data_IF_431931770899
#
_entry.id   IF_431931770899
#
_cell.length_a   1.000
_cell.length_b   1.000
_cell.length_c   1.000
_cell.angle_alpha   90.00
_cell.angle_beta   90.00
_cell.angle_gamma   90.00
#
_symmetry.space_group_name_H-M   'P 1'
#
loop_
_entity.id
_entity.type
_entity.pdbx_description
1 polymer ?
#
# COMPACT_ATOMS: atom_id res chain seq x y z
N UNK A 1 -17.07 4.67 -4.15
CA UNK A 1 -18.40 5.06 -5.42
C UNK A 1 -17.10 3.85 -5.92
N UNK A 2 -18.25 3.17 -6.97
CA UNK A 2 -18.15 2.45 -8.39
C UNK A 2 -18.70 3.49 -9.39
N UNK A 3 -17.41 3.64 -10.28
CA UNK A 3 -17.95 3.63 -11.86
C UNK A 3 -17.93 2.05 -12.56
N UNK A 4 -19.04 2.11 -13.62
CA UNK A 4 -19.23 1.20 -14.31
C UNK A 4 -19.54 2.18 -16.01
N UNK A 5 -18.77 1.56 -16.94
CA UNK A 5 -18.94 1.86 -18.35
C UNK A 5 -19.73 0.59 -19.26
N UNK A 6 -20.29 0.51 -20.25
CA UNK A 6 -20.86 -0.20 -20.61
C UNK A 6 -19.44 -1.53 -21.77
N UNK A 7 -18.36 -0.86 -21.99
CA UNK A 7 -17.30 -1.37 -22.87
C UNK A 7 -15.89 -1.52 -21.82
N UNK A 8 -15.25 -2.33 -21.66
CA UNK A 8 -13.91 -2.63 -21.04
C UNK A 8 -13.37 -1.37 -21.44
N UNK A 9 -13.14 -1.39 -22.38
CA UNK A 9 -11.94 -0.08 -23.45
C UNK A 9 -12.50 1.67 -23.01
N UNK A 10 -13.47 1.24 -22.43
CA UNK A 10 -14.15 2.48 -22.15
C UNK A 10 -14.08 2.75 -20.69
N UNK A 11 -14.36 1.75 -19.92
CA UNK A 11 -13.73 1.63 -18.38
C UNK A 11 -12.60 2.19 -17.96
N UNK A 12 -11.70 1.63 -18.84
CA UNK A 12 -9.82 1.66 -19.26
C UNK A 12 -9.67 3.27 -19.31
N UNK A 13 -10.22 3.15 -20.74
CA UNK A 13 -10.05 4.75 -20.73
C UNK A 13 -10.23 5.83 -19.84
N UNK A 14 -11.32 6.01 -19.22
CA UNK A 14 -11.59 6.75 -18.06
C UNK A 14 -10.65 6.64 -16.77
N UNK A 15 -10.63 5.33 -16.42
CA UNK A 15 -9.57 4.99 -15.43
C UNK A 15 -7.92 5.58 -15.87
N UNK A 16 -7.56 5.08 -16.93
CA UNK A 16 -6.37 6.05 -17.34
C UNK A 16 -6.29 7.55 -17.39
N UNK A 17 -7.68 8.30 -17.55
CA UNK A 17 -7.77 9.91 -17.24
C UNK A 17 -8.00 10.06 -16.24
N UNK A 18 -9.35 9.40 -14.74
CA UNK A 18 -8.66 9.26 -13.73
C UNK A 18 -6.91 9.83 -12.92
N UNK A 19 -6.51 8.39 -13.54
CA UNK A 19 -5.40 8.62 -12.55
C UNK A 19 -3.74 9.73 -13.41
N UNK A 20 -4.50 10.43 -14.26
CA UNK A 20 -3.29 11.27 -14.90
C UNK A 20 -3.21 12.19 -14.37
N UNK A 21 -2.40 13.38 -14.83
CA UNK A 21 -2.24 14.56 -14.22
C UNK A 21 -3.32 15.65 -14.49
N UNK A 22 -4.24 15.45 -15.52
CA UNK A 22 -5.33 16.32 -15.73
C UNK A 22 -6.48 15.73 -15.04
N UNK A 23 -6.95 14.19 -14.59
CA UNK A 23 -8.23 13.57 -14.23
C UNK A 23 -7.86 14.21 -12.54
N UNK A 24 -6.71 13.61 -12.07
CA UNK A 24 -6.57 13.60 -10.82
C UNK A 24 -6.93 14.75 -10.16
N UNK A 25 -6.49 16.05 -10.21
CA UNK A 25 -6.59 17.29 -9.60
C UNK A 25 -7.87 17.74 -9.97
N UNK A 26 -8.50 17.20 -10.81
CA UNK A 26 -10.15 17.79 -10.73
C UNK A 26 -11.16 16.82 -9.90
N UNK A 27 -10.46 15.31 -9.36
CA UNK A 27 -11.16 14.69 -8.04
C UNK A 27 -10.87 15.15 -6.88
N UNK A 28 -9.81 15.80 -6.97
CA UNK A 28 -9.53 16.23 -5.85
C UNK A 28 -10.25 17.88 -5.01
N UNK A 29 -10.38 18.19 -6.17
CA UNK A 29 -11.05 19.84 -6.00
C UNK A 29 -12.44 19.65 -5.67
N UNK A 30 -12.94 18.46 -6.31
CA UNK A 30 -13.69 18.12 -5.40
C UNK A 30 -14.39 17.60 -4.03
N UNK A 31 -13.29 17.47 -3.41
CA UNK A 31 -13.10 16.79 -2.04
C UNK A 31 -13.81 17.93 -1.11
N UNK A 32 -14.32 17.25 0.02
CA UNK A 32 -14.78 18.20 0.82
C UNK A 32 -14.50 17.47 2.56
N UNK A 33 -14.34 18.46 3.50
CA UNK A 33 -14.48 17.34 4.82
C UNK A 33 -13.14 18.14 5.74
N UNK A 34 -12.98 18.72 7.13
CA UNK A 34 -11.80 18.86 7.80
C UNK A 34 -11.06 17.98 8.25
N UNK A 35 -11.25 16.60 8.41
CA UNK A 35 -10.34 16.01 8.90
C UNK A 35 -10.48 14.42 8.00
N UNK A 36 -11.47 14.33 7.15
CA UNK A 36 -11.04 12.98 6.51
C UNK A 36 -11.82 14.06 5.09
N UNK A 37 -11.00 13.70 3.69
CA UNK A 37 -11.48 14.44 2.71
C UNK A 37 -12.77 13.28 2.27
N UNK A 38 -13.64 13.76 1.81
CA UNK A 38 -14.79 12.86 1.26
C UNK A 38 -15.13 13.18 -0.46
N UNK A 39 -15.52 11.87 -1.01
CA UNK A 39 -16.10 12.94 -2.55
C UNK A 39 -17.49 11.78 -2.50
N UNK A 40 -18.64 12.35 -3.52
CA UNK A 40 -19.58 12.16 -3.67
C UNK A 40 -19.93 11.77 -5.36
N UNK A 41 -20.96 10.94 -5.62
CA UNK A 41 -20.96 10.62 -6.75
C UNK A 41 -21.38 12.07 -7.58
N UNK A 42 -21.72 13.05 -7.52
CA UNK A 42 -21.87 14.32 -7.86
C UNK A 42 -20.84 15.13 -8.20
N UNK A 43 -19.94 14.79 -7.18
CA UNK A 43 -18.64 15.45 -7.46
C UNK A 43 -18.05 14.58 -8.96
N UNK A 44 -18.02 13.36 -9.26
CA UNK A 44 -17.80 13.05 -10.31
C UNK A 44 -18.04 13.22 -11.53
N UNK A 45 -19.50 13.73 -11.52
CA UNK A 45 -20.14 13.80 -12.75
C UNK A 45 -19.96 15.00 -13.44
N UNK A 46 -18.97 16.46 -12.35
CA UNK A 46 -18.46 17.37 -12.62
C UNK A 46 -17.27 16.77 -13.67
N UNK A 47 -16.85 15.44 -13.50
CA UNK A 47 -15.16 15.48 -13.96
C UNK A 47 -15.47 15.36 -15.73
N UNK A 48 -14.65 16.52 -15.87
CA UNK A 48 -14.73 16.52 -17.51
C UNK A 48 -13.54 15.61 -18.29
N UNK A 49 -14.06 14.75 -19.03
CA UNK A 49 -13.08 13.83 -19.41
C UNK A 49 -12.68 14.16 -20.91
N UNK A 50 -12.03 14.31 -22.07
CA UNK A 50 -11.80 14.14 -22.86
C UNK A 50 -12.19 13.56 -24.07
N UNK A 51 -13.13 14.20 -24.95
CA UNK A 51 -13.55 13.13 -25.96
C UNK A 51 -12.36 13.13 -27.26
N UNK A 52 -11.32 11.87 -27.28
CA UNK A 52 -10.49 11.58 -27.84
C UNK A 52 -11.23 10.72 -29.43
N UNK A 53 -10.58 11.14 -30.39
CA UNK A 53 -10.86 9.66 -31.12
C UNK A 53 -11.29 8.49 -30.90
N UNK A 54 -12.52 7.96 -31.41
CA UNK A 54 -12.60 6.28 -30.53
C UNK A 54 -11.39 5.52 -30.66
N UNK A 55 -10.21 5.81 -31.92
CA UNK A 55 -9.74 4.60 -32.10
C UNK A 55 -8.31 5.08 -30.90
N UNK A 56 -8.00 5.96 -30.58
CA UNK A 56 -7.11 6.51 -29.66
C UNK A 56 -7.93 6.20 -27.82
N UNK A 57 -9.07 6.39 -27.91
CA UNK A 57 -9.79 5.85 -26.23
C UNK A 57 -9.45 4.38 -26.18
N UNK A 58 -10.06 3.60 -27.56
CA UNK A 58 -9.72 2.06 -27.60
C UNK A 58 -8.13 1.82 -27.31
N UNK A 59 -7.40 2.07 -27.95
CA UNK A 59 -5.91 2.15 -27.47
C UNK A 59 -5.29 1.95 -26.29
N UNK A 60 -5.74 2.93 -25.53
CA UNK A 60 -5.56 3.63 -24.05
C UNK A 60 -6.56 2.61 -23.20
N UNK A 61 -7.52 2.31 -23.57
CA UNK A 61 -8.65 1.29 -22.83
C UNK A 61 -8.15 -0.11 -22.76
N UNK A 62 -7.35 -0.68 -23.63
CA UNK A 62 -7.04 -1.72 -23.58
C UNK A 62 -5.42 -2.26 -22.92
N UNK A 63 -5.02 -0.73 -23.07
CA UNK A 63 -3.40 -1.27 -22.42
C UNK A 63 -4.03 -0.90 -20.76
N UNK A 64 -4.72 -0.04 -20.23
CA UNK A 64 -5.79 -0.50 -18.99
C UNK A 64 -6.23 -1.61 -18.90
N UNK A 65 -7.09 -2.69 -19.36
CA UNK A 65 -7.51 -3.64 -19.30
C UNK A 65 -6.37 -4.83 -18.97
N UNK A 66 -5.79 -4.44 -20.26
CA UNK A 66 -4.68 -5.39 -20.09
C UNK A 66 -3.73 -5.39 -18.85
N UNK A 67 -3.54 -4.49 -17.96
CA UNK A 67 -2.91 -3.90 -16.88
C UNK A 67 -3.92 -5.12 -15.79
N UNK A 68 -4.97 -4.34 -16.01
CA UNK A 68 -5.86 -5.51 -14.76
C UNK A 68 -5.90 -6.96 -14.84
N UNK A 69 -6.12 -7.44 -16.21
CA UNK A 69 -6.15 -8.63 -16.46
C UNK A 69 -4.44 -9.38 -15.78
N UNK A 70 -3.50 -8.69 -15.99
CA UNK A 70 -1.66 -9.02 -15.74
C UNK A 70 -1.80 -8.99 -14.11
N UNK A 71 -2.65 -8.41 -13.72
CA UNK A 71 -2.78 -8.31 -12.40
C UNK A 71 -3.80 -9.10 -11.67
N UNK A 72 -4.60 -9.68 -12.10
CA UNK A 72 -5.57 -11.06 -12.19
C UNK A 72 -5.07 -12.34 -11.97
N UNK A 73 -3.91 -12.21 -13.03
CA UNK A 73 -3.19 -13.53 -13.17
C UNK A 73 -1.94 -13.15 -12.05
N UNK A 74 -1.42 -12.63 -11.64
CA UNK A 74 -0.49 -12.34 -10.66
C UNK A 74 -1.05 -12.82 -9.45
N UNK A 75 -2.23 -12.26 -9.04
CA UNK A 75 -2.75 -12.99 -8.05
C UNK A 75 -3.55 -13.84 -7.86
N UNK A 76 -3.74 -14.48 -9.11
CA UNK A 76 -3.97 -16.32 -9.30
C UNK A 76 -2.61 -16.68 -8.83
N UNK A 77 -1.66 -16.28 -9.37
CA UNK A 77 0.05 -17.43 -8.94
C UNK A 77 0.12 -17.04 -7.62
N UNK A 78 -0.22 -16.27 -7.24
CA UNK A 78 0.09 -15.82 -5.51
C UNK A 78 -0.62 -17.17 -4.82
N UNK A 79 -2.47 -17.06 -4.97
CA UNK A 79 -3.14 -17.74 -4.61
C UNK A 79 -2.48 -19.48 -5.18
N UNK A 80 -2.26 -19.89 -5.71
CA UNK A 80 -1.46 -21.39 -6.31
C UNK A 80 -0.10 -21.45 -5.13
N UNK A 81 0.79 -20.46 -5.40
CA UNK A 81 1.92 -20.61 -4.50
C UNK A 81 1.62 -20.51 -3.07
N UNK A 82 0.46 -19.87 -2.67
CA UNK A 82 0.06 -20.08 -1.15
C UNK A 82 -0.64 -21.65 -0.84
N UNK A 83 -1.13 -22.17 -2.12
CA UNK A 83 -2.08 -23.14 -1.78
C UNK A 83 -1.14 -24.84 -2.41
N UNK A 84 0.00 -24.34 -3.14
CA UNK A 84 1.15 -25.25 -3.53
C UNK A 84 2.13 -25.33 -2.29
N UNK A 85 2.07 -24.35 -1.71
CA UNK A 85 3.12 -24.51 -0.01
C UNK A 85 2.48 -25.49 1.05
N UNK A 86 1.29 -25.04 1.31
CA UNK A 86 -0.04 -26.34 2.60
C UNK A 86 0.46 -28.00 1.58
N UNK A 87 0.27 -27.48 0.34
CA UNK A 87 0.57 -29.18 0.12
C UNK A 87 1.56 -29.60 0.04
N UNK A 88 2.38 -29.16 -0.65
CA UNK A 88 3.68 -29.57 -0.41
C UNK A 88 4.11 -30.18 0.28
N UNK A 89 3.99 -29.02 1.84
CA UNK A 89 4.57 -29.24 3.27
C UNK A 89 3.40 -30.12 3.94
N UNK A 90 2.04 -30.80 3.40
CA UNK A 90 1.13 -31.00 3.54
C UNK A 90 0.94 -30.78 5.73
N UNK A 91 1.04 -29.10 5.37
CA UNK A 91 0.43 -28.10 6.55
C UNK A 91 -1.29 -27.91 6.49
N UNK A 92 -1.94 -28.26 7.58
CA UNK A 92 -3.11 -27.54 7.43
C UNK A 92 -3.54 -26.26 7.10
N UNK A 93 -4.63 -25.76 6.89
CA UNK A 93 -4.36 -24.15 7.24
C UNK A 93 -4.72 -23.52 8.63
N UNK A 94 -4.07 -22.92 8.96
CA UNK A 94 -4.37 -22.25 10.66
C UNK A 94 -5.56 -22.24 11.36
N UNK A 95 -6.39 -21.59 10.10
CA UNK A 95 -7.74 -21.70 10.01
C UNK A 95 -8.93 -22.66 10.36
N UNK A 96 -8.57 -23.86 9.94
CA UNK A 96 -9.26 -25.23 10.15
C UNK A 96 -8.45 -26.00 11.69
N UNK A 97 -7.12 -25.52 12.44
CA UNK A 97 -6.93 -26.19 12.88
C UNK A 97 -6.87 -25.45 14.37
N UNK A 98 -6.59 -24.07 14.67
CA UNK A 98 -6.45 -23.09 15.96
C UNK A 98 -7.91 -22.55 16.22
N UNK A 99 -8.42 -23.00 17.59
CA UNK A 99 -9.86 -22.68 18.27
C UNK A 99 -9.96 -20.99 18.31
N UNK A 100 -10.67 -20.85 17.12
CA UNK A 100 -11.38 -19.70 16.92
C UNK A 100 -12.48 -19.14 18.16
N UNK A 101 -12.44 -18.06 18.21
CA UNK A 101 -13.84 -17.40 19.10
C UNK A 101 -13.74 -17.96 20.34
N UNK A 102 -13.08 -18.51 21.30
CA UNK A 102 -13.76 -18.26 22.59
C UNK A 102 -13.20 -17.25 23.31
N UNK A 103 -14.29 -16.24 23.69
CA UNK A 103 -14.13 -14.36 24.63
C UNK A 103 -12.94 -14.88 25.65
N UNK A 104 -12.66 -16.32 26.53
CA UNK A 104 -11.41 -15.66 27.37
C UNK A 104 -10.82 -17.63 26.49
N UNK A 105 -9.95 -17.42 26.69
CA UNK A 105 -8.74 -18.27 25.99
C UNK A 105 -8.02 -18.42 27.51
N UNK A 106 -7.79 -19.73 27.78
CA UNK A 106 -6.64 -20.32 28.94
C UNK A 106 -5.94 -21.26 28.46
N UNK A 107 -4.33 -21.18 28.57
CA UNK A 107 -3.91 -22.24 28.03
C UNK A 107 -2.46 -22.32 29.63
N UNK A 108 -1.94 -23.91 29.49
CA UNK A 108 -0.62 -23.75 30.32
C UNK A 108 0.58 -24.14 29.47
N UNK A 109 1.68 -23.23 29.52
CA UNK A 109 3.42 -23.45 29.25
C UNK A 109 3.33 -24.05 29.81
N UNK A 110 4.66 -24.88 29.76
CA UNK A 110 5.59 -25.08 30.33
C UNK A 110 7.01 -24.15 30.86
N UNK A 111 7.53 -23.83 31.53
CA UNK A 111 8.34 -22.91 31.61
C UNK A 111 9.55 -22.80 30.82
N UNK A 112 10.05 -24.06 30.40
CA UNK A 112 10.96 -24.39 29.14
C UNK A 112 10.69 -23.74 27.86
N UNK A 113 9.22 -23.69 27.83
CA UNK A 113 8.51 -22.84 26.40
C UNK A 113 8.51 -21.55 26.29
N UNK A 114 8.51 -21.06 27.50
CA UNK A 114 8.62 -19.54 27.79
C UNK A 114 9.11 -18.83 26.88
N UNK A 115 10.39 -19.39 26.40
CA UNK A 115 11.28 -18.33 25.02
C UNK A 115 11.55 -16.56 25.71
N UNK A 116 11.59 -16.87 27.22
CA UNK A 116 11.99 -15.15 27.71
C UNK A 116 10.56 -14.43 27.26
N UNK A 117 9.50 -15.12 26.77
CA UNK A 117 8.31 -14.11 26.93
C UNK A 117 7.16 -14.57 27.99
N UNK A 118 6.92 -13.20 28.13
CA UNK A 118 5.66 -14.00 29.08
C UNK A 118 4.07 -13.42 28.88
N UNK A 119 4.25 -12.61 27.82
CA UNK A 119 3.04 -11.56 27.49
C UNK A 119 2.17 -13.00 26.32
N UNK A 120 0.73 -13.01 27.04
CA UNK A 120 -0.20 -13.53 26.29
C UNK A 120 -0.44 -13.30 24.64
N UNK A 121 -0.46 -12.35 24.06
CA UNK A 121 -0.38 -12.92 22.73
C UNK A 121 1.08 -13.17 21.92
N UNK A 122 1.82 -13.59 22.76
CA UNK A 122 3.34 -14.68 22.35
C UNK A 122 2.62 -15.83 22.33
N UNK A 123 1.96 -16.19 22.99
CA UNK A 123 1.66 -17.37 23.49
C UNK A 123 0.01 -18.15 22.97
N UNK A 124 -0.41 -16.80 22.13
CA UNK A 124 -1.50 -17.16 21.49
C UNK A 124 -2.07 -18.89 21.04
N UNK A 125 -3.16 -19.00 20.85
CA UNK A 125 -3.83 -20.57 20.36
C UNK A 125 -3.29 -20.71 18.76
N UNK A 126 -3.19 -19.91 18.09
CA UNK A 126 -2.79 -19.75 16.68
C UNK A 126 -1.36 -20.18 16.35
N UNK A 127 -0.63 -19.43 16.97
CA UNK A 127 0.82 -20.15 17.12
C UNK A 127 1.56 -21.15 18.02
N UNK A 128 0.63 -21.26 18.83
CA UNK A 128 1.27 -22.76 19.85
C UNK A 128 0.91 -23.48 18.62
N UNK A 129 -0.10 -23.76 17.74
CA UNK A 129 -0.54 -24.58 16.89
C UNK A 129 0.21 -24.72 15.58
N UNK A 130 0.38 -23.17 14.66
CA UNK A 130 1.21 -23.30 14.14
C UNK A 130 3.13 -23.72 14.34
N UNK A 131 3.58 -24.03 15.45
CA UNK A 131 4.61 -24.45 16.31
C UNK A 131 4.41 -25.86 16.15
N UNK A 132 3.56 -26.57 16.48
CA UNK A 132 3.26 -27.70 16.40
C UNK A 132 2.91 -28.28 15.25
N UNK A 133 3.10 -27.86 14.55
CA UNK A 133 2.73 -28.55 13.08
C UNK A 133 3.85 -28.34 12.37
N UNK A 134 5.05 -27.17 12.69
CA UNK A 134 5.95 -27.39 12.05
C UNK A 134 6.99 -28.33 13.12
N UNK A 135 6.75 -28.62 13.98
CA UNK A 135 7.82 -29.95 14.53
C UNK A 135 7.29 -31.00 14.36
N UNK A 136 6.05 -31.58 13.68
CA UNK A 136 5.57 -32.50 13.09
C UNK A 136 6.34 -32.86 11.84
N UNK A 137 6.62 -31.51 10.83
CA UNK A 137 7.16 -31.98 9.26
C UNK A 137 8.07 -32.38 9.23
N UNK A 138 8.09 -33.45 8.52
CA UNK A 138 9.78 -34.33 7.83
C UNK A 138 10.36 -33.70 7.29
N UNK A 139 10.79 -32.15 7.48
CA UNK A 139 11.53 -31.66 7.10
C UNK A 139 12.38 -30.74 8.12
N UNK A 140 13.69 -30.15 7.77
CA UNK A 140 14.46 -29.27 8.42
C UNK A 140 13.63 -27.90 8.53
N UNK A 141 13.57 -27.07 10.04
CA UNK A 141 13.12 -26.28 10.49
C UNK A 141 14.04 -25.16 10.58
N UNK A 142 14.27 -24.33 10.23
CA UNK A 142 15.22 -23.13 10.39
C UNK A 142 14.50 -21.69 10.72
N UNK A 143 15.57 -20.92 10.55
CA UNK A 143 14.84 -19.13 10.79
C UNK A 143 14.96 -18.17 9.51
N UNK A 144 14.11 -17.47 9.61
CA UNK A 144 14.64 -16.27 8.01
C UNK A 144 15.60 -16.25 8.65
N UNK A 145 16.44 -15.46 8.94
CA UNK A 145 17.67 -15.31 9.06
C UNK A 145 18.91 -15.91 8.60
N UNK A 146 18.10 -17.39 8.39
CA UNK A 146 19.36 -18.30 7.96
C UNK A 146 19.97 -17.98 6.61
N UNK A 147 21.54 -17.87 7.08
CA UNK A 147 22.41 -17.56 5.60
C UNK A 147 22.33 -17.95 4.29
N UNK A 148 21.45 -19.66 4.15
CA UNK A 148 21.18 -20.06 3.82
C UNK A 148 20.04 -19.47 2.73
N UNK A 149 19.40 -19.04 3.39
CA UNK A 149 17.69 -18.30 2.44
C UNK A 149 17.85 -16.80 2.62
N UNK A 150 18.63 -16.47 3.22
CA UNK A 150 18.70 -14.87 3.88
C UNK A 150 20.13 -14.40 3.56
N UNK A 151 20.52 -13.37 2.81
CA UNK A 151 21.78 -12.77 2.94
C UNK A 151 21.63 -11.91 3.91
N UNK A 152 20.56 -11.07 4.22
CA UNK A 152 20.44 -9.67 5.16
C UNK A 152 19.33 -9.65 5.41
N UNK A 153 19.25 -9.26 6.68
CA UNK A 153 17.83 -8.75 7.23
C UNK A 153 18.20 -7.06 7.44
N UNK A 154 17.61 -6.48 7.13
CA UNK A 154 17.49 -5.24 6.99
C UNK A 154 16.92 -4.53 7.35
N UNK A 155 16.93 -3.55 8.49
CA UNK A 155 15.93 -2.00 9.50
C UNK A 155 17.14 -1.19 9.84
N UNK A 156 16.23 0.02 9.23
CA UNK A 156 16.86 1.18 9.98
C UNK A 156 16.53 1.93 11.07
N UNK A 157 17.74 2.74 11.93
CA UNK A 157 17.18 3.20 12.91
C UNK A 157 16.74 4.78 12.38
N UNK A 158 15.42 5.37 13.45
CA UNK A 158 14.91 6.39 12.71
C UNK A 158 15.48 7.31 12.10
N UNK A 159 15.39 7.25 10.62
CA UNK A 159 15.02 8.15 9.97
C UNK A 159 14.84 9.53 10.06
N UNK A 160 15.26 10.62 10.85
CA UNK A 160 14.49 11.76 11.83
C UNK A 160 14.51 12.83 10.77
N UNK A 161 15.83 12.78 9.70
CA UNK A 161 15.80 14.03 9.20
C UNK A 161 15.63 14.12 7.56
N UNK A 162 14.31 14.21 7.22
CA UNK A 162 14.38 13.60 5.46
C UNK A 162 14.34 15.24 5.01
N UNK A 163 15.01 15.83 3.39
CA UNK A 163 14.63 16.66 2.88
C UNK A 163 14.14 16.56 1.83
N UNK A 164 12.88 17.15 1.17
CA UNK A 164 12.13 16.23 -0.05
C UNK A 164 12.27 17.23 -1.09
N UNK A 165 12.14 16.51 -2.59
CA UNK A 165 11.74 17.94 -3.46
C UNK A 165 11.31 17.36 -4.53
N UNK A 166 10.34 18.58 -5.07
CA UNK A 166 9.32 18.60 -6.02
C UNK A 166 9.56 17.66 -7.56
N UNK A 167 11.10 17.66 -7.67
CA UNK A 167 11.38 16.98 -9.24
C UNK A 167 13.13 16.79 -8.93
N UNK A 168 12.96 15.47 -9.59
CA UNK A 168 14.42 15.03 -9.63
C UNK A 168 15.15 14.30 -8.41
N UNK A 169 14.11 14.24 -7.70
CA UNK A 169 14.15 13.85 -6.45
C UNK A 169 14.30 11.58 -6.39
N UNK A 170 14.34 11.07 -5.75
CA UNK A 170 13.91 9.42 -5.32
C UNK A 170 13.13 9.13 -4.64
N UNK A 171 11.81 8.90 -4.90
CA UNK A 171 10.49 8.21 -4.66
C UNK A 171 10.51 7.89 -3.24
N UNK A 172 10.09 8.02 -2.37
CA UNK A 172 10.20 7.15 -0.83
C UNK A 172 8.88 6.72 -0.36
N UNK A 173 8.49 5.43 -0.59
CA UNK A 173 7.19 4.73 -0.05
C UNK A 173 7.47 4.73 1.64
N UNK A 174 5.90 5.33 2.27
CA UNK A 174 6.01 5.20 3.52
C UNK A 174 4.97 3.09 3.53
N UNK A 175 5.07 2.92 5.07
CA UNK A 175 4.74 1.32 4.53
C UNK A 175 3.02 1.26 4.12
N UNK A 176 2.15 2.26 4.19
CA UNK A 176 1.20 1.85 3.60
C UNK A 176 1.01 2.14 1.66
N UNK A 177 2.28 2.90 1.40
CA UNK A 177 2.09 3.24 0.07
C UNK A 177 2.31 2.18 -0.28
N UNK A 178 3.75 1.13 0.03
CA UNK A 178 4.28 0.19 -0.60
C UNK A 178 2.90 -0.91 -0.85
N UNK A 179 2.12 -1.33 -0.55
CA UNK A 179 1.34 -1.58 -0.45
C UNK A 179 0.03 -1.01 -1.77
N UNK A 180 -0.09 -0.29 -2.02
CA UNK A 180 -0.91 0.33 -2.39
C UNK A 180 -0.94 -0.07 -4.21
N UNK A 181 -1.77 -0.33 -5.12
CA UNK A 181 -1.83 -0.99 -6.33
C UNK A 181 -0.68 0.53 -7.18
N UNK A 182 -1.59 1.62 -6.81
CA UNK A 182 -0.65 2.65 -7.71
C UNK A 182 -0.81 3.66 -6.25
N UNK A 183 0.85 3.49 -5.91
CA UNK A 183 0.78 4.76 -4.43
C UNK A 183 0.85 6.36 -5.35
N UNK A 184 -0.09 7.21 -3.77
CA UNK A 184 -0.10 8.75 -4.30
C UNK A 184 0.17 9.33 -3.45
N UNK A 185 0.88 10.12 -4.16
CA UNK A 185 1.45 11.63 -3.32
C UNK A 185 2.83 11.05 -2.61
N UNK A 186 3.71 10.64 -3.30
CA UNK A 186 4.67 9.74 -3.21
C UNK A 186 5.36 11.05 -2.81
N UNK A 187 6.10 11.09 -1.68
CA UNK A 187 7.39 12.31 -1.60
C UNK A 187 8.64 11.85 -2.29
N UNK A 188 9.36 12.87 -2.54
CA UNK A 188 10.84 12.53 -3.20
C UNK A 188 11.95 12.77 -2.24
N UNK A 189 12.55 12.00 -2.16
CA UNK A 189 13.97 12.45 -1.41
C UNK A 189 14.71 13.06 -1.77
N UNK A 190 15.58 14.20 -1.40
CA UNK A 190 16.94 15.04 -2.10
C UNK A 190 17.92 13.85 -2.42
N UNK A 191 18.06 13.24 -3.29
CA UNK A 191 19.38 12.26 -3.59
C UNK A 191 20.99 12.89 -2.79
N UNK A 192 21.04 14.12 -3.00
CA UNK A 192 22.44 14.79 -2.69
C UNK A 192 22.54 14.90 -0.85
N UNK A 193 21.08 15.34 -0.20
CA UNK A 193 21.37 15.48 0.71
C UNK A 193 21.05 13.67 1.59
N UNK A 194 21.27 12.71 0.90
CA UNK A 194 20.39 11.30 1.79
C UNK A 194 21.53 10.62 0.88
N UNK A 195 22.37 10.64 0.70
CA UNK A 195 23.80 10.00 -0.57
C UNK A 195 24.12 8.74 0.45
N UNK A 196 24.55 9.37 1.67
CA UNK A 196 24.53 8.10 2.82
C UNK A 196 24.17 7.12 3.63
N UNK A 197 22.27 7.41 3.88
CA UNK A 197 21.20 6.83 4.30
C UNK A 197 20.55 6.17 2.76
N UNK A 198 21.00 6.13 1.33
CA UNK A 198 20.29 5.60 0.14
C UNK A 198 20.46 3.93 0.26
N UNK A 199 21.97 3.58 0.42
CA UNK A 199 22.26 1.75 0.75
C UNK A 199 21.61 1.67 1.55
N UNK A 200 21.22 1.89 2.47
CA UNK A 200 19.91 0.84 3.92
C UNK A 200 18.62 1.23 3.37
N UNK A 201 18.09 2.68 2.99
CA UNK A 201 16.75 2.46 2.56
C UNK A 201 16.34 2.37 1.06
N UNK A 202 17.44 2.03 0.49
CA UNK A 202 16.71 2.02 -1.07
C UNK A 202 16.32 0.75 -1.25
N UNK A 203 15.25 0.09 -2.53
CA UNK A 203 14.93 -1.01 -2.72
C UNK A 203 15.46 -1.82 -3.49
N UNK A 204 15.29 -3.30 -3.25
CA UNK A 204 16.16 -3.77 -4.74
C UNK A 204 14.93 -4.72 -4.95
N UNK A 205 15.07 -5.44 -6.74
CA UNK A 205 14.49 -5.72 -7.05
C UNK A 205 14.24 -7.24 -6.63
N UNK A 206 13.10 -7.55 -6.71
CA UNK A 206 13.04 -9.27 -5.47
C UNK A 206 12.79 -9.23 -3.90
N UNK A 207 13.62 -8.00 -3.31
CA UNK A 207 13.27 -7.73 -1.98
C UNK A 207 11.86 -7.64 -1.41
N UNK A 208 12.11 -8.65 -0.31
CA UNK A 208 11.16 -8.46 0.67
C UNK A 208 10.92 -7.09 1.58
N UNK A 209 9.94 -6.45 1.53
CA UNK A 209 9.95 -5.75 2.24
C UNK A 209 8.34 -5.99 3.59
N UNK A 210 8.80 -6.22 4.77
CA UNK A 210 7.45 -6.09 5.77
C UNK A 210 7.20 -5.35 6.81
N UNK A 211 5.83 -5.37 6.78
CA UNK A 211 5.63 -3.80 7.99
C UNK A 211 5.88 -3.72 9.21
N UNK A 212 6.80 -3.44 10.05
CA UNK A 212 7.15 -3.44 11.80
C UNK A 212 6.63 -2.57 12.40
N UNK A 213 5.89 -1.37 12.23
CA UNK A 213 5.25 -0.79 13.08
C UNK A 213 3.85 -0.07 12.72
N UNK A 214 2.98 -0.15 13.36
CA UNK A 214 1.18 -0.44 13.50
C UNK A 214 0.52 -1.12 13.37
N UNK A 215 0.31 -1.29 11.64
CA UNK A 215 -0.30 -2.50 10.61
C UNK A 215 1.05 -3.44 10.38
N UNK A 216 1.35 -4.52 11.62
CA UNK A 216 2.58 -5.45 11.51
C UNK A 216 2.14 -6.44 10.35
N UNK A 217 3.54 -6.89 9.87
CA UNK A 217 3.39 -8.10 9.00
C UNK A 217 2.65 -8.42 7.95
N UNK A 218 2.94 -7.81 7.62
CA UNK A 218 2.26 -7.07 5.69
C UNK A 218 3.48 -7.49 4.82
N UNK A 219 3.27 -7.90 3.84
CA UNK A 219 4.54 -8.58 2.99
C UNK A 219 4.68 -7.99 1.94
N UNK A 220 5.21 -7.61 1.00
CA UNK A 220 5.71 -7.26 0.07
C UNK A 220 6.68 -7.94 -0.77
N UNK A 221 6.50 -8.41 -2.13
CA UNK A 221 7.86 -8.49 -2.97
C UNK A 221 8.07 -7.69 -3.76
N UNK A 222 9.23 -6.65 -4.05
CA UNK A 222 9.35 -5.63 -4.63
C UNK A 222 9.38 -5.71 -6.14
N UNK A 223 8.59 -5.10 -6.84
CA UNK A 223 8.60 -5.66 -8.54
C UNK A 223 9.37 -4.23 -8.77
N UNK A 224 10.19 -4.71 -10.23
CA UNK A 224 11.25 -4.19 -11.34
C UNK A 224 11.57 -2.71 -11.07
N UNK A 225 10.54 -2.15 -10.89
CA UNK A 225 9.55 -0.67 -11.83
C UNK A 225 9.43 0.02 -10.03
N UNK A 226 9.51 -0.92 -9.10
CA UNK A 226 9.74 -0.09 -7.53
C UNK A 226 11.53 -0.22 -6.96
N UNK A 227 12.48 -0.93 -7.73
CA UNK A 227 13.54 -1.26 -7.95
C UNK A 227 14.50 0.46 -8.03
N UNK A 228 15.63 0.77 -7.20
CA UNK A 228 15.87 2.22 -6.96
C UNK A 228 14.92 2.93 -6.42
N UNK A 229 13.22 3.14 -5.99
CA UNK A 229 12.82 3.40 -4.93
C UNK A 229 13.52 3.32 -3.61
N UNK A 230 12.85 4.52 -2.59
CA UNK A 230 13.55 4.02 -0.92
C UNK A 230 11.84 3.58 -0.45
N UNK A 231 12.23 2.75 0.75
CA UNK A 231 10.78 2.95 1.78
C UNK A 231 11.15 3.53 3.04
N UNK A 232 10.26 4.05 3.72
CA UNK A 232 10.41 4.58 5.12
C UNK A 232 10.98 3.62 6.05
N UNK A 233 11.82 3.47 7.19
CA UNK A 233 12.34 2.85 8.31
C UNK A 233 10.70 2.04 9.34
N UNK A 234 9.44 1.86 8.76
CA UNK A 234 8.38 1.35 9.53
C UNK A 234 8.32 0.00 8.09
N UNK A 235 9.03 -0.16 7.54
CA UNK A 235 9.12 -1.76 6.79
C UNK A 235 10.46 -2.20 7.02
N UNK A 236 10.66 -3.73 7.61
CA UNK A 236 11.80 -4.02 7.16
C UNK A 236 12.05 -4.99 6.16
N UNK A 237 13.08 -4.68 5.61
CA UNK A 237 13.94 -5.32 4.66
C UNK A 237 14.48 -6.69 4.85
N UNK A 238 14.17 -7.77 3.74
CA UNK A 238 14.92 -9.64 3.76
C UNK A 238 15.49 -9.19 2.24
N UNK A 239 16.71 -9.48 2.17
CA UNK A 239 17.21 -9.47 1.21
C UNK A 239 17.77 -11.26 1.23
N UNK A 240 16.97 -11.77 0.39
CA UNK A 240 16.95 -13.80 -0.01
C UNK A 240 18.88 -13.53 -0.61
N UNK A 241 18.98 -14.87 -0.41
CA UNK A 241 20.20 -15.41 -0.90
C UNK A 241 20.08 -15.56 -2.65
N UNK A 242 19.20 -15.83 -3.08
CA UNK A 242 18.86 -15.48 -4.41
C UNK A 242 17.65 -15.56 -4.87
N UNK A 243 17.08 -15.37 -5.82
CA UNK A 243 15.66 -15.02 -6.16
C UNK A 243 14.61 -15.99 -5.99
N UNK A 244 15.33 -17.39 -6.19
CA UNK A 244 14.16 -18.72 -5.97
C UNK A 244 13.75 -18.62 -4.20
N UNK A 245 15.14 -18.03 -3.05
CA UNK A 245 14.56 -18.46 -1.82
C UNK A 245 14.06 -16.69 -1.91
N UNK A 246 13.84 -15.68 -2.53
CA UNK A 246 13.11 -14.63 -2.73
C UNK A 246 11.65 -14.58 -2.65
N UNK A 247 11.70 -15.81 -3.67
CA UNK A 247 9.77 -16.43 -3.99
C UNK A 247 9.08 -17.04 -2.90
N UNK A 248 10.49 -17.93 -2.22
CA UNK A 248 9.79 -18.84 -1.26
C UNK A 248 9.60 -18.34 0.14
N UNK A 249 10.41 -17.69 0.53
CA UNK A 249 10.42 -16.28 1.49
C UNK A 249 9.25 -15.81 1.64
N UNK A 250 8.87 -15.34 0.53
CA UNK A 250 7.50 -14.76 0.71
C UNK A 250 6.38 -14.61 0.62
N UNK A 251 6.66 -16.57 -0.33
CA UNK A 251 5.05 -17.30 -0.14
C UNK A 251 5.11 -18.04 1.35
N UNK A 252 6.09 -18.05 1.87
CA UNK A 252 5.98 -18.58 3.95
C UNK A 252 5.66 -17.32 4.36
N UNK A 253 5.75 -16.02 4.33
CA UNK A 253 5.90 -14.84 5.04
C UNK A 253 4.63 -14.25 5.05
N UNK A 254 4.22 -14.59 3.63
CA UNK A 254 2.56 -14.01 2.96
C UNK A 254 1.85 -15.46 3.85
N UNK A 255 1.67 -16.24 4.19
CA UNK A 255 0.89 -17.25 4.70
C UNK A 255 0.25 -16.98 5.90
N UNK A 256 -0.86 -18.02 6.22
CA UNK A 256 -1.56 -17.51 7.54
C UNK A 256 -0.21 -18.04 8.75
N UNK A 257 0.67 -19.52 8.20
CA UNK A 257 1.81 -19.82 9.63
C UNK A 257 2.67 -18.47 9.47
N UNK A 258 3.32 -17.91 8.30
CA UNK A 258 4.03 -16.54 8.30
C UNK A 258 3.87 -15.63 8.88
N UNK A 259 2.38 -15.40 8.64
CA UNK A 259 1.72 -13.99 9.43
C UNK A 259 1.66 -14.35 10.98
N UNK A 260 1.43 -15.53 11.34
CA UNK A 260 0.91 -15.86 12.62
C UNK A 260 2.35 -15.96 13.45
N UNK A 261 3.72 -16.54 12.88
CA UNK A 261 4.69 -16.13 13.35
C UNK A 261 5.76 -15.05 13.85
N UNK A 262 5.04 -14.04 12.79
CA UNK A 262 5.98 -13.17 12.56
C UNK A 262 4.69 -11.67 13.75
N UNK A 263 3.86 -11.76 14.04
CA UNK A 263 2.98 -11.15 14.41
C UNK A 263 3.04 -11.46 16.14
N UNK A 264 2.80 -12.57 16.68
CA UNK A 264 3.23 -13.06 17.56
C UNK A 264 4.74 -12.34 18.24
N UNK A 265 5.65 -12.10 17.63
CA UNK A 265 6.84 -11.56 18.00
C UNK A 265 6.69 -9.91 18.38
N UNK A 266 5.50 -9.21 18.05
CA UNK A 266 4.96 -7.98 18.29
C UNK A 266 5.44 -7.99 19.60
N UNK A 267 6.00 -6.70 20.21
CA UNK A 267 5.71 -5.68 20.93
C UNK A 267 4.92 -4.35 21.25
N UNK A 268 4.67 -3.62 22.09
CA UNK A 268 4.11 -2.42 22.37
C UNK A 268 2.66 -2.44 22.88
N UNK A 269 2.33 -1.18 23.88
CA UNK A 269 1.23 -1.24 24.16
C UNK A 269 0.08 -0.66 23.42
N UNK A 270 0.66 0.97 22.50
CA UNK A 270 -0.04 1.51 21.98
C UNK A 270 0.05 1.09 20.49
N UNK A 271 1.26 1.10 19.85
CA UNK A 271 1.68 0.95 18.29
C UNK A 271 2.44 -0.07 18.82
N UNK A 272 2.05 -1.49 18.23
CA UNK A 272 2.70 -2.77 17.97
C UNK A 272 3.86 -2.66 17.03
N UNK A 273 5.24 -3.25 17.32
CA UNK A 273 6.66 -3.03 16.48
C UNK A 273 6.99 -4.59 16.56
N UNK A 274 7.46 -4.83 15.66
CA UNK A 274 8.39 -5.95 14.83
C UNK A 274 9.84 -5.81 14.99
N UNK A 275 11.09 -6.13 15.71
CA UNK A 275 12.60 -5.71 15.18
C UNK A 275 12.76 -6.76 13.84
N UNK A 276 14.28 -6.42 13.64
CA UNK A 276 14.42 -7.42 12.44
C UNK A 276 15.31 -8.63 13.03
N UNK A 277 15.88 -8.41 14.76
CA UNK A 277 16.04 -10.04 15.35
C UNK A 277 14.90 -10.85 15.19
N UNK A 278 13.79 -10.54 15.84
CA UNK A 278 12.85 -11.00 16.09
C UNK A 278 12.22 -11.83 14.62
N UNK A 279 11.78 -10.32 13.48
CA UNK A 279 11.60 -11.35 12.22
C UNK A 279 12.96 -12.47 11.95
N UNK A 280 14.09 -12.32 11.74
CA UNK A 280 14.92 -12.78 11.49
C UNK A 280 14.93 -14.10 12.47
N UNK A 281 14.43 -14.42 13.96
CA UNK A 281 14.17 -15.31 14.03
C UNK A 281 13.04 -16.43 14.16
N UNK A 282 12.09 -15.86 13.37
CA UNK A 282 10.46 -16.30 12.64
C UNK A 282 10.89 -17.78 12.24
N UNK A 283 10.39 -18.72 12.36
CA UNK A 283 11.13 -20.46 12.20
C UNK A 283 10.43 -20.43 10.27
N UNK A 284 10.98 -20.75 9.89
CA UNK A 284 10.57 -21.68 8.40
C UNK A 284 11.01 -22.83 8.45
N UNK A 285 10.19 -24.05 7.24
CA UNK A 285 10.60 -24.75 6.85
C UNK A 285 11.83 -24.73 5.62
N UNK A 286 12.39 -25.90 5.51
CA UNK A 286 13.94 -26.08 4.47
C UNK A 286 13.33 -27.05 4.04
N UNK A 287 12.21 -27.41 2.80
CA UNK A 287 12.03 -28.36 1.79
C UNK A 287 13.28 -28.27 0.70
N UNK A 288 13.47 -29.40 0.20
CA UNK A 288 14.33 -29.94 -0.71
C UNK A 288 14.16 -28.14 -2.03
N UNK A 289 15.05 -28.10 -2.51
CA UNK A 289 15.29 -27.17 -3.56
C UNK A 289 13.90 -27.15 -4.34
N UNK A 290 13.52 -28.36 -4.93
CA UNK A 290 12.93 -28.45 -5.98
C UNK A 290 11.61 -28.12 -5.44
N UNK A 291 11.25 -28.36 -4.16
CA UNK A 291 9.99 -28.26 -3.72
C UNK A 291 9.78 -26.32 -3.67
N UNK A 292 11.32 -25.43 -3.07
CA UNK A 292 11.15 -24.27 -2.88
C UNK A 292 11.09 -23.42 -4.22
N UNK A 293 11.61 -24.02 -5.43
CA UNK A 293 11.69 -23.76 -6.88
C UNK A 293 10.31 -23.57 -7.63
N UNK A 294 9.63 -24.57 -7.38
CA UNK A 294 8.18 -24.69 -7.45
C UNK A 294 7.36 -23.79 -6.95
N UNK A 295 7.43 -23.39 -5.63
CA UNK A 295 6.85 -22.33 -4.78
C UNK A 295 6.92 -21.00 -5.39
N UNK A 296 8.62 -20.88 -5.45
CA UNK A 296 9.34 -19.62 -6.00
C UNK A 296 8.69 -18.87 -6.97
N UNK A 297 8.58 -19.83 -7.93
CA UNK A 297 8.88 -19.33 -9.54
C UNK A 297 7.39 -19.10 -9.61
N UNK A 298 6.26 -19.68 -8.81
CA UNK A 298 5.07 -18.40 -9.08
C UNK A 298 5.21 -17.11 -8.18
N UNK A 299 5.63 -16.78 -7.83
CA UNK A 299 5.65 -16.03 -6.98
C UNK A 299 6.61 -14.88 -7.88
N UNK A 300 7.94 -15.55 -8.15
CA UNK A 300 8.93 -14.58 -8.87
C UNK A 300 7.55 -14.40 -10.76
N UNK A 301 7.19 -15.04 -11.15
CA UNK A 301 6.26 -15.31 -12.21
C UNK A 301 5.29 -13.91 -11.77
N UNK A 302 4.24 -13.92 -10.67
CA UNK A 302 3.09 -12.78 -10.39
C UNK A 302 4.23 -11.76 -9.77
N UNK A 303 5.46 -11.32 -9.64
CA UNK A 303 6.21 -10.40 -9.43
C UNK A 303 6.27 -9.48 -10.99
N UNK A 304 7.14 -10.20 -11.57
CA UNK A 304 6.63 -10.00 -13.35
C UNK A 304 5.73 -9.14 -13.98
N UNK A 305 4.58 -10.24 -13.67
CA UNK A 305 3.25 -9.59 -14.16
C UNK A 305 2.54 -8.80 -13.69
N UNK A 306 3.25 -8.18 -12.03
CA UNK A 306 2.88 -7.06 -11.45
C UNK A 306 3.46 -5.41 -12.01
N UNK A 307 4.85 -6.16 -12.21
CA UNK A 307 5.86 -5.08 -12.95
C UNK A 307 5.30 -4.56 -14.42
N UNK A 308 5.03 -5.65 -15.35
CA UNK A 308 4.13 -5.75 -16.82
C UNK A 308 2.95 -4.95 -16.61
N UNK A 309 2.18 -5.16 -15.92
CA UNK A 309 0.97 -4.36 -15.39
C UNK A 309 0.98 -2.86 -15.21
N UNK A 310 1.89 -2.37 -14.20
CA UNK A 310 2.48 -0.88 -13.91
C UNK A 310 3.03 -0.28 -15.19
N UNK A 311 3.87 -0.97 -16.19
CA UNK A 311 4.28 -0.77 -17.47
C UNK A 311 3.13 -0.33 -18.38
N UNK A 312 1.86 -1.37 -18.79
CA UNK A 312 1.34 -1.07 -19.60
C UNK A 312 -0.05 0.34 -19.38
N UNK A 313 0.04 0.37 -17.43
CA UNK A 313 -0.78 1.27 -17.00
C UNK A 313 -0.50 2.56 -17.66
N UNK A 314 1.22 2.77 -16.99
CA UNK A 314 2.21 4.32 -16.92
C UNK A 314 1.88 4.40 -18.83
N UNK A 315 2.19 3.31 -19.69
CA UNK A 315 2.02 3.68 -21.24
C UNK A 315 0.79 4.13 -21.32
N UNK A 316 -0.65 4.21 -20.78
CA UNK A 316 -1.59 4.35 -21.57
C UNK A 316 -1.76 5.84 -20.69
N UNK A 317 -1.69 6.36 -19.57
CA UNK A 317 -1.31 7.53 -18.80
C UNK A 317 -0.81 8.40 -19.81
N UNK A 318 0.61 8.14 -20.57
CA UNK A 318 1.52 8.83 -20.52
C UNK A 318 0.84 9.14 -22.22
N UNK A 319 0.26 7.81 -23.37
CA UNK A 319 0.01 8.22 -24.61
C UNK A 319 -1.85 9.08 -24.34
N UNK A 320 -2.67 9.06 -23.07
CA UNK A 320 -3.12 10.18 -22.96
C UNK A 320 -3.04 11.66 -22.89
N UNK A 321 -1.87 11.99 -21.76
CA UNK A 321 -1.10 13.08 -21.57
C UNK A 321 -0.07 13.29 -22.63
N UNK A 322 -0.10 12.98 -23.40
CA UNK A 322 0.37 13.14 -25.29
C UNK A 322 -0.59 13.97 -25.96
N UNK A 323 -1.17 12.89 -26.04
CA UNK A 323 -2.50 13.23 -26.91
C UNK A 323 -3.65 14.55 -26.13
N UNK A 324 -3.66 14.60 -24.96
CA UNK A 324 -4.12 16.45 -24.95
C UNK A 324 -3.46 17.07 -24.76
N UNK A 325 -1.90 17.18 -24.67
CA UNK A 325 -0.88 18.40 -24.55
C UNK A 325 -0.78 18.55 -25.79
N UNK A 326 -0.72 17.91 -27.20
CA UNK A 326 -0.48 18.19 -28.37
C UNK A 326 -2.11 19.05 -28.82
N UNK A 327 -2.84 18.66 -28.25
CA UNK A 327 -4.09 19.71 -28.90
C UNK A 327 -4.49 20.84 -28.19
N UNK A 328 -3.65 21.25 -27.05
CA UNK A 328 -3.50 22.78 -26.68
C UNK A 328 -2.51 23.40 -27.66
N UNK A 329 -1.68 22.93 -28.13
CA UNK A 329 -1.12 23.75 -29.02
C UNK A 329 -0.98 23.78 -30.98
N UNK A 330 -2.41 23.34 -31.17
CA UNK A 330 -2.81 23.81 -32.50
C UNK A 330 -3.90 24.80 -32.26
N UNK A 331 -3.08 25.66 -33.10
CA UNK A 331 -4.18 27.03 -33.21
C UNK A 331 -5.33 26.80 -33.26
N UNK A 332 -6.61 26.91 -33.16
CA UNK A 332 -8.37 26.85 -33.36
C UNK A 332 -8.42 27.71 -34.56
N UNK A 333 -8.98 27.16 -35.44
CA UNK A 333 -9.68 27.64 -36.64
C UNK A 333 -10.83 27.13 -36.08
N UNK A 334 -12.13 28.27 -35.92
CA UNK A 334 -13.41 28.39 -35.69
C UNK A 334 -14.18 27.34 -35.82
N UNK A 335 -14.34 26.91 -34.66
CA UNK A 335 -15.69 25.83 -34.72
C UNK A 335 -15.84 25.75 -32.70
N UNK A 336 -16.87 25.92 -32.09
CA UNK A 336 -17.13 26.21 -31.05
C UNK A 336 -16.59 26.20 -29.85
N UNK A 337 -16.71 26.76 -28.99
CA UNK A 337 -15.52 27.49 -27.92
C UNK A 337 -16.34 26.10 -27.27
N UNK A 338 -15.47 24.77 -27.06
CA UNK A 338 -15.24 24.58 -25.60
C UNK A 338 -14.93 25.24 -24.70
N UNK A 339 -15.46 25.76 -24.06
CA UNK A 339 -14.78 26.74 -22.69
C UNK A 339 -13.55 25.65 -22.10
N UNK A 340 -12.53 25.90 -23.04
CA UNK A 340 -11.14 25.16 -21.88
C UNK A 340 -11.01 26.25 -20.14
N UNK A 341 -11.48 25.40 -19.57
CA UNK A 341 -10.84 26.19 -18.10
C UNK A 341 -9.16 26.17 -18.17
N UNK A 342 -9.27 27.55 -19.17
CA UNK A 342 -7.50 27.68 -18.22
C UNK A 342 -6.83 28.39 -17.32
N UNK A 343 -6.48 27.79 -16.40
CA UNK A 343 -6.19 28.04 -15.14
C UNK A 343 -5.06 29.89 -15.03
N UNK A 344 -4.94 29.98 -16.06
CA UNK A 344 -4.56 31.31 -16.62
C UNK A 344 -5.49 32.58 -16.83
N UNK A 345 -6.56 31.80 -16.87
CA UNK A 345 -7.23 33.32 -16.76
C UNK A 345 -8.43 33.31 -15.51
N UNK A 346 -7.97 32.27 -14.52
CA UNK A 346 -8.56 32.99 -12.75
C UNK A 346 -7.85 33.96 -12.52
N UNK A 347 -8.42 35.37 -12.81
CA UNK A 347 -7.60 36.56 -12.13
C UNK A 347 -8.42 36.34 -10.44
N UNK A 348 -7.27 35.81 -9.35
CA UNK A 348 -7.50 35.99 -8.21
C UNK A 348 -7.54 37.08 -7.59
N UNK A 349 -9.07 37.74 -7.38
CA UNK A 349 -9.23 39.25 -6.46
C UNK A 349 -8.43 38.93 -5.71
N UNK A 350 -7.14 39.58 -5.35
CA UNK A 350 -6.46 40.11 -4.35
C UNK A 350 -7.06 41.13 -3.47
N UNK A 351 -8.50 41.74 -3.82
CA UNK A 351 -9.06 42.77 -2.72
C UNK A 351 -10.46 42.12 -2.66
N UNK A 352 -10.38 40.21 -2.59
CA UNK A 352 -11.47 39.71 -1.71
C UNK A 352 -11.12 39.38 -0.58
N UNK A 353 -12.48 39.57 0.34
CA UNK A 353 -12.22 39.57 1.94
C UNK A 353 -11.71 38.16 2.26
N UNK A 354 -10.73 38.41 3.10
CA UNK A 354 -9.74 37.42 3.97
C UNK A 354 -10.48 36.48 4.44
N UNK A 355 -10.07 35.15 4.34
CA UNK A 355 -11.67 34.33 4.96
C UNK A 355 -11.16 34.32 6.60
N UNK A 356 -10.91 34.45 7.40
CA UNK A 356 -10.70 34.71 8.62
C UNK A 356 -11.21 36.19 8.81
N UNK A 357 -11.40 36.99 7.86
CA UNK A 357 -12.18 38.20 8.47
C UNK A 357 -13.73 38.02 7.87
N UNK A 358 -14.06 36.80 6.89
CA UNK A 358 -15.54 36.86 6.34
C UNK A 358 -16.08 35.92 7.53
N UNK A 359 -14.89 34.41 8.12
CA UNK A 359 -15.47 33.58 9.32
C UNK A 359 -16.00 34.53 10.10
N UNK A 360 -14.85 35.61 11.29
CA UNK A 360 -15.20 36.58 11.89
C UNK A 360 -16.55 37.10 11.95
N UNK A 361 -16.81 37.70 10.21
CA UNK A 361 -18.39 38.42 10.27
C UNK A 361 -19.54 37.52 10.03
N UNK A 362 -18.90 36.30 9.78
CA UNK A 362 -20.69 35.14 9.65
C UNK A 362 -20.35 34.97 11.23
N UNK A 363 -19.63 34.42 11.81
CA UNK A 363 -19.72 34.17 13.16
C UNK A 363 -20.02 35.37 14.03
N UNK A 364 -20.04 36.67 14.33
CA UNK A 364 -20.76 37.78 14.44
C UNK A 364 -21.87 37.80 14.37
N UNK A 365 -22.78 37.31 13.16
CA UNK A 365 -24.36 37.07 12.96
C UNK A 365 -25.11 36.15 14.13
N UNK A 366 -24.08 34.97 14.16
CA UNK A 366 -24.58 34.55 15.63
C UNK A 366 -24.60 34.40 16.94
N UNK A 367 -25.99 34.25 17.26
CA UNK A 367 -26.29 35.00 18.79
C UNK A 367 -25.22 34.83 19.93
N UNK A 368 -25.04 35.30 21.17
CA UNK A 368 -24.13 34.74 21.53
C UNK A 368 -24.80 33.34 22.83
N UNK A 369 -26.01 33.53 22.65
CA UNK A 369 -27.00 32.29 23.33
C UNK A 369 -26.99 30.88 22.74
N UNK A 370 -26.63 31.05 21.85
CA UNK A 370 -26.47 30.18 20.83
C UNK A 370 -24.87 29.31 20.66
N UNK A 371 -23.77 30.55 20.84
CA UNK A 371 -22.31 30.11 21.39
C UNK A 371 -21.82 29.46 22.58
N UNK A 372 -23.26 30.03 23.71
CA UNK A 372 -22.90 29.38 24.95
C UNK A 372 -23.64 27.99 25.00
N UNK A 373 -23.99 27.42 24.17
CA UNK A 373 -24.51 25.81 24.26
C UNK A 373 -23.40 25.59 23.51
N UNK A 374 -22.41 25.42 22.65
CA UNK A 374 -21.56 24.60 22.45
C UNK A 374 -20.52 24.24 23.75
N UNK A 375 -20.25 23.12 23.85
CA UNK A 375 -19.29 22.74 24.88
C UNK A 375 -18.00 23.38 24.86
N UNK A 376 -17.35 23.96 26.06
CA UNK A 376 -16.01 24.69 25.89
C UNK A 376 -14.57 23.61 25.41
N UNK A 377 -15.30 22.83 25.68
CA UNK A 377 -14.11 21.71 25.17
C UNK A 377 -13.82 21.47 23.78
N UNK A 378 -15.12 21.83 22.97
CA UNK A 378 -15.55 21.49 21.89
C UNK A 378 -14.34 21.30 20.40
N UNK A 379 -13.37 22.37 20.38
CA UNK A 379 -12.37 22.46 20.01
C UNK A 379 -10.99 20.97 20.41
N UNK A 380 -11.28 20.82 21.75
CA UNK A 380 -10.13 19.36 21.69
C UNK A 380 -11.17 18.08 21.52
N UNK A 381 -12.35 18.21 21.79
CA UNK A 381 -12.81 16.80 21.66
C UNK A 381 -14.08 16.89 20.47
N UNK A 382 -13.86 17.62 19.25
CA UNK A 382 -14.81 17.48 18.42
C UNK A 382 -14.74 16.24 17.55
N UNK A 383 -14.55 15.39 17.71
CA UNK A 383 -14.59 13.75 16.67
C UNK A 383 -15.77 13.40 17.87
N UNK A 384 -15.78 13.64 19.78
CA UNK A 384 -16.48 12.56 20.38
C UNK A 384 -17.62 13.37 20.48
N UNK A 385 -18.02 14.81 20.22
CA UNK A 385 -19.33 15.43 20.07
C UNK A 385 -19.81 15.36 18.42
N UNK A 386 -18.92 14.94 17.55
CA UNK A 386 -19.62 14.76 16.30
C UNK A 386 -20.86 13.08 16.19
N UNK A 387 -19.72 12.30 16.59
CA UNK A 387 -20.34 11.12 17.07
C UNK A 387 -21.84 10.72 17.66
N UNK A 388 -22.12 11.49 18.26
CA UNK A 388 -23.26 11.77 19.60
C UNK A 388 -24.80 12.20 19.03
N UNK A 389 -24.21 12.93 17.45
CA UNK A 389 -25.47 13.79 16.66
C UNK A 389 -26.18 12.76 15.90
N UNK A 390 -25.14 11.72 15.22
CA UNK A 390 -25.55 10.53 14.61
C UNK A 390 -25.87 9.45 15.03
N UNK A 391 -26.39 9.38 16.52
CA UNK A 391 -27.07 8.32 16.97
C UNK A 391 -28.72 9.00 17.49
#
# INVERSE_FOLDING_TARGET
IRLQANEPETAGYVAAFLRSRYGRPQLIQGTFGSVVDQIEPEHLERVLIPDLPPIRRIEIGRLMCQAGELRDEANHLLDEADRLLHERLNLPYLKDIALRGSASFTTTIKASQLMGRLEASFHNPEAIAAEKQLAQLPVEITKIGDQRITKEVRAITKFRERTYVDKGGIPMLSSKQLFQVDPIDVKKLAKGAHTKDLPEIQLEENMIAVTRSGTIGKVQIIPKYMAAWTASEDATRILASDDINAGYLYAWLASDYGYCLMTRCSYGSVILEVDKEMLASVHIPLPEPAIRNEIGDLVLKANQLRDQAWRSEQEAISKLEKLISSKSNTPMNNQTPIESFSFANIKFDYNAEPIWELAARLSAKIPNEEWAKLPKDLAQNFDHYQQQQDS
#
